data_IF_461936612938
#
_entry.id   IF_461936612938
#
_cell.length_a   1.000
_cell.length_b   1.000
_cell.length_c   1.000
_cell.angle_alpha   90.00
_cell.angle_beta   90.00
_cell.angle_gamma   90.00
#
_symmetry.space_group_name_H-M   'P 1'
#
loop_
_entity.id
_entity.type
_entity.pdbx_description
1 polymer ?
#
# COMPACT_ATOMS: atom_id res chain seq x y z
N UNK A 1 32.55 -3.32 2.62
CA UNK A 1 31.37 -4.21 2.88
C UNK A 1 29.97 -3.36 2.99
N UNK A 2 28.98 -4.31 2.13
CA UNK A 2 27.79 -3.07 2.18
C UNK A 2 26.87 -3.93 3.40
N UNK A 3 26.94 -3.36 4.60
CA UNK A 3 26.86 -3.75 5.95
C UNK A 3 25.25 -3.73 6.00
N UNK A 4 24.21 -3.30 5.18
CA UNK A 4 23.30 -2.95 5.43
C UNK A 4 22.00 -3.98 4.64
N UNK A 5 22.34 -4.89 5.71
CA UNK A 5 20.76 -5.94 5.38
C UNK A 5 19.36 -4.77 5.72
N UNK A 6 19.01 -4.62 4.79
CA UNK A 6 17.86 -3.36 4.90
C UNK A 6 16.46 -4.65 5.57
N UNK A 7 16.05 -4.76 6.84
CA UNK A 7 15.26 -5.24 7.49
C UNK A 7 13.98 -5.36 6.68
N UNK A 8 13.40 -5.84 6.31
CA UNK A 8 12.58 -6.62 5.75
C UNK A 8 11.15 -5.11 5.94
N UNK A 9 11.19 -5.12 7.40
CA UNK A 9 9.83 -3.81 7.55
C UNK A 9 10.51 -2.72 7.73
N UNK A 10 11.44 -2.60 7.05
CA UNK A 10 12.17 -0.92 6.75
C UNK A 10 11.90 -1.28 5.21
N UNK A 11 11.42 -1.97 4.67
CA UNK A 11 11.16 -2.27 2.95
C UNK A 11 9.75 -1.24 2.26
N UNK A 12 10.08 -0.77 1.43
CA UNK A 12 8.71 -0.07 0.82
C UNK A 12 8.02 -1.16 0.51
N UNK A 13 8.19 -1.90 0.06
CA UNK A 13 7.48 -3.25 -0.37
C UNK A 13 6.39 -3.58 1.33
N UNK A 14 7.14 -3.80 2.51
CA UNK A 14 6.25 -4.08 3.84
C UNK A 14 5.67 -2.89 4.22
N UNK A 15 5.57 -1.44 3.50
CA UNK A 15 4.75 -0.11 3.72
C UNK A 15 3.97 -0.55 3.26
N UNK A 16 4.18 -0.92 1.47
CA UNK A 16 3.15 -0.65 0.71
C UNK A 16 1.84 -1.92 1.38
N UNK A 17 2.42 -3.42 1.65
CA UNK A 17 1.64 -4.49 2.63
C UNK A 17 0.88 -4.03 3.26
N UNK A 18 1.46 -2.87 4.17
CA UNK A 18 0.98 -2.40 5.38
C UNK A 18 -0.19 -1.80 4.97
N UNK A 19 -0.47 -0.53 4.04
CA UNK A 19 -0.89 0.01 3.86
C UNK A 19 -2.40 -0.16 2.58
N UNK A 20 -1.89 -1.26 2.21
CA UNK A 20 -3.26 -1.96 1.60
C UNK A 20 -4.18 -2.90 2.70
N UNK A 21 -3.35 -3.45 3.72
CA UNK A 21 -4.19 -4.09 4.82
C UNK A 21 -4.66 -3.07 5.57
N UNK A 22 -4.42 -2.35 5.72
CA UNK A 22 -5.71 -0.46 6.00
C UNK A 22 -6.72 -0.25 4.85
N UNK A 23 -6.47 -0.17 4.10
CA UNK A 23 -7.47 -0.05 2.90
C UNK A 23 -8.37 -1.29 2.66
N UNK A 24 -8.29 -2.36 3.12
CA UNK A 24 -9.04 -3.44 2.57
C UNK A 24 -10.08 -4.03 3.31
N UNK A 25 -9.91 -2.88 4.91
CA UNK A 25 -10.88 -2.52 5.78
C UNK A 25 -12.38 -1.57 5.15
N UNK A 26 -11.25 -0.21 4.75
CA UNK A 26 -12.55 1.12 4.71
C UNK A 26 -11.67 1.69 3.43
N UNK A 27 -12.17 2.57 2.52
CA UNK A 27 -11.34 3.75 1.61
C UNK A 27 -11.39 4.74 2.50
N UNK A 28 -9.94 5.24 2.50
CA UNK A 28 -9.38 6.46 3.11
C UNK A 28 -9.03 7.42 2.52
N UNK A 29 -8.78 8.61 2.27
CA UNK A 29 -8.17 9.81 1.79
C UNK A 29 -7.02 9.80 2.49
N UNK A 30 -5.52 10.01 1.20
CA UNK A 30 -4.51 10.14 2.20
C UNK A 30 -3.95 10.40 2.94
N UNK A 31 -4.54 11.83 3.33
CA UNK A 31 -4.40 12.55 4.68
C UNK A 31 -5.24 11.18 6.10
N UNK A 32 -6.37 10.45 5.95
CA UNK A 32 -6.55 9.95 6.84
C UNK A 32 -6.04 8.34 6.81
N UNK A 33 -5.26 7.99 6.21
CA UNK A 33 -4.68 6.95 5.57
C UNK A 33 -3.49 7.25 6.59
N UNK A 34 -2.17 8.65 6.34
CA UNK A 34 -1.49 8.39 7.02
C UNK A 34 -1.84 8.82 8.19
N UNK A 35 -2.86 9.73 8.88
CA UNK A 35 -3.03 9.51 10.45
C UNK A 35 -3.42 8.03 11.02
N UNK A 36 -3.82 7.84 10.31
CA UNK A 36 -4.04 5.84 10.48
C UNK A 36 -3.17 5.21 11.03
N UNK A 37 -2.27 5.45 9.62
CA UNK A 37 -1.04 4.71 10.14
C UNK A 37 0.10 5.29 11.18
N UNK A 38 0.49 6.58 11.70
CA UNK A 38 0.78 7.30 12.18
C UNK A 38 0.74 6.84 13.53
N UNK A 39 -0.42 6.68 14.06
CA UNK A 39 -1.77 5.85 15.12
C UNK A 39 -1.51 4.21 15.42
N UNK A 40 -1.06 3.90 14.60
CA UNK A 40 -1.15 2.35 14.62
C UNK A 40 0.47 1.77 15.31
N UNK A 41 -0.23 1.24 16.04
CA UNK A 41 0.59 0.04 16.79
C UNK A 41 1.50 -0.98 15.80
N UNK A 42 1.64 -0.74 14.99
CA UNK A 42 2.85 -1.66 13.80
C UNK A 42 3.63 -1.54 14.01
N UNK A 43 4.63 -2.53 13.34
CA UNK A 43 6.20 -2.24 13.76
C UNK A 43 6.95 -2.09 12.71
N UNK A 44 5.76 -1.78 11.69
CA UNK A 44 6.62 -1.20 10.59
C UNK A 44 6.41 0.16 10.66
N UNK A 45 7.07 1.23 10.97
CA UNK A 45 6.51 2.78 11.38
C UNK A 45 7.38 3.60 9.79
N UNK A 46 6.52 3.68 9.04
CA UNK A 46 6.68 4.46 7.57
C UNK A 46 6.89 6.18 7.84
N UNK A 47 7.62 6.82 7.18
CA UNK A 47 7.77 8.65 7.02
C UNK A 47 6.82 8.79 6.59
N UNK A 48 5.81 9.71 5.99
CA UNK A 48 5.00 10.44 4.85
C UNK A 48 5.56 10.24 3.70
N UNK A 49 7.15 10.09 3.49
CA UNK A 49 7.66 10.04 1.83
C UNK A 49 7.45 8.53 1.83
N UNK A 50 8.01 7.60 2.86
CA UNK A 50 7.48 6.14 2.21
C UNK A 50 6.07 5.51 2.23
N UNK A 51 4.96 6.35 2.64
CA UNK A 51 3.64 6.09 2.82
C UNK A 51 3.51 6.64 1.06
N UNK A 52 3.71 8.01 0.60
CA UNK A 52 3.09 8.03 -0.55
C UNK A 52 4.03 7.39 -1.75
N UNK A 53 5.31 6.51 -1.41
CA UNK A 53 6.06 5.99 -2.49
C UNK A 53 5.31 5.14 -2.69
N UNK A 54 4.64 4.14 -1.49
CA UNK A 54 4.16 2.97 -1.16
C UNK A 54 2.50 2.97 -1.98
N UNK A 55 2.26 3.76 -2.05
CA UNK A 55 0.88 4.24 -2.63
C UNK A 55 1.04 4.13 -3.63
N UNK A 56 2.25 5.32 -4.74
CA UNK A 56 2.74 5.24 -5.77
C UNK A 56 2.83 3.46 -6.69
N UNK A 57 3.87 2.78 -5.58
CA UNK A 57 3.34 1.67 -6.11
C UNK A 57 2.69 0.82 -5.94
N UNK A 58 1.46 0.77 -5.11
CA UNK A 58 0.59 0.15 -5.20
C UNK A 58 -0.73 1.01 -6.42
N UNK A 59 -0.52 1.68 -7.10
CA UNK A 59 -1.08 2.63 -8.34
C UNK A 59 -0.94 2.14 -9.14
N UNK A 60 0.83 1.71 -9.34
CA UNK A 60 1.55 1.49 -10.53
C UNK A 60 1.44 -0.06 -10.43
N UNK A 61 1.43 -0.96 -10.07
CA UNK A 61 0.73 -2.28 -10.05
C UNK A 61 -0.55 -2.10 -10.51
N UNK A 62 -1.39 -1.71 -10.46
CA UNK A 62 -2.71 -1.60 -10.78
C UNK A 62 -3.43 -2.35 -9.55
N UNK A 63 -2.74 -2.28 -8.06
CA UNK A 63 -3.70 -2.89 -7.37
C UNK A 63 -4.84 -1.58 -6.28
N UNK A 64 -4.70 0.22 -6.55
CA UNK A 64 -5.17 1.04 -6.20
C UNK A 64 -5.68 2.02 -7.32
N UNK A 65 -6.76 2.66 -7.15
CA UNK A 65 -7.33 3.26 -7.30
C UNK A 65 -8.06 4.84 -6.28
N UNK A 66 -8.19 5.42 -7.36
CA UNK A 66 -9.09 7.00 -6.48
C UNK A 66 -10.66 6.47 -6.97
N UNK A 67 -11.45 7.17 -6.28
CA UNK A 67 -13.05 7.01 -6.57
C UNK A 67 -13.42 8.53 -6.65
N UNK A 68 -14.52 8.53 -6.81
CA UNK A 68 -15.05 10.39 -7.13
C UNK A 68 -15.08 11.45 -5.72
N UNK A 69 -14.89 10.00 -4.58
CA UNK A 69 -14.48 11.42 -3.38
C UNK A 69 -12.75 11.29 -2.94
N UNK A 70 -12.19 11.20 -4.01
CA UNK A 70 -10.57 11.29 -3.57
C UNK A 70 -10.24 10.28 -2.53
N UNK A 71 -10.81 9.53 -2.31
CA UNK A 71 -10.38 8.30 -1.51
C UNK A 71 -9.60 6.87 -1.98
N UNK A 72 -8.65 6.26 -1.78
CA UNK A 72 -7.94 5.42 -1.69
C UNK A 72 -8.68 4.05 -1.57
N UNK A 73 -9.31 3.30 -2.98
CA UNK A 73 -10.04 2.24 -2.67
C UNK A 73 -9.12 0.81 -3.52
N UNK A 74 -9.64 -0.55 -2.96
CA UNK A 74 -8.55 -1.52 -3.69
C UNK A 74 -9.05 -1.51 -5.08
N UNK A 75 -8.37 -1.99 -5.87
CA UNK A 75 -9.23 -2.42 -6.75
C UNK A 75 -9.82 -3.91 -6.55
N UNK A 76 -10.82 -4.60 -7.19
CA UNK A 76 -10.71 -5.92 -7.08
C UNK A 76 -10.38 -6.80 -7.51
N UNK A 77 -9.63 -7.90 -7.46
CA UNK A 77 -9.19 -8.77 -8.19
C UNK A 77 -10.29 -9.25 -9.31
N UNK A 78 -10.19 -8.94 -10.59
CA UNK A 78 -10.85 -9.52 -11.52
C UNK A 78 -9.96 -11.22 -12.01
N UNK A 79 -10.86 -11.63 -12.04
CA UNK A 79 -10.69 -13.13 -11.88
C UNK A 79 -10.58 -13.32 -13.70
N UNK A 80 -10.58 -12.36 -14.33
CA UNK A 80 -10.12 -12.46 -15.73
C UNK A 80 -8.68 -12.32 -16.10
N UNK A 81 -8.11 -11.92 -15.01
CA UNK A 81 -6.32 -11.28 -14.95
C UNK A 81 -5.61 -12.97 -15.26
N UNK A 82 -6.14 -13.68 -13.83
CA UNK A 82 -5.48 -14.99 -13.83
C UNK A 82 -5.78 -16.03 -14.76
N UNK A 83 -7.09 -15.44 -15.71
CA UNK A 83 -7.35 -16.70 -16.99
C UNK A 83 -6.32 -16.49 -18.21
N UNK A 84 -5.62 -15.78 -18.48
CA UNK A 84 -4.50 -15.14 -18.99
C UNK A 84 -3.16 -15.42 -18.65
N UNK A 85 -2.84 -15.76 -17.78
CA UNK A 85 -1.80 -16.23 -17.10
C UNK A 85 -1.62 -17.87 -17.34
N UNK A 86 -2.31 -18.87 -17.96
CA UNK A 86 -2.27 -20.33 -18.13
C UNK A 86 -2.12 -20.85 -19.05
N UNK A 87 -2.64 -19.93 -20.50
CA UNK A 87 -2.23 -20.00 -21.62
C UNK A 87 -1.16 -19.67 -22.50
#
# INVERSE_FOLDING_TARGET
MPNKHILFSNSLLAVAGLLRSKLAVRSLTIDELWLTIKHDNSIIKPDFTEVILAINILYAIQQLTLNDYSELVLKPISSAEIANEVD
#
